data_IF_461168454350
#
_entry.id   IF_461168454350
#
_cell.length_a   1.000
_cell.length_b   1.000
_cell.length_c   1.000
_cell.angle_alpha   90.00
_cell.angle_beta   90.00
_cell.angle_gamma   90.00
#
_symmetry.space_group_name_H-M   'P 1'
#
loop_
_entity.id
_entity.type
_entity.pdbx_description
1 polymer ?
#
# COMPACT_ATOMS: atom_id res chain seq x y z
N UNK A 1 1.03 30.18 -16.65
CA UNK A 1 1.76 29.65 -15.05
C UNK A 1 0.84 28.57 -14.89
N UNK A 2 2.21 27.67 -14.11
CA UNK A 2 1.98 26.30 -13.48
C UNK A 2 1.71 26.10 -12.08
N UNK A 3 0.61 25.29 -11.62
CA UNK A 3 0.20 25.23 -10.81
C UNK A 3 0.57 24.44 -9.80
N UNK A 4 0.72 24.49 -8.71
CA UNK A 4 1.16 23.32 -7.70
C UNK A 4 1.23 22.33 -8.27
N UNK A 5 -0.30 22.16 -7.99
CA UNK A 5 -0.75 20.64 -8.37
C UNK A 5 0.47 19.72 -9.82
N UNK A 6 0.51 20.39 -10.83
CA UNK A 6 1.40 20.21 -12.15
C UNK A 6 2.66 19.91 -11.70
N UNK A 7 3.32 20.65 -11.02
CA UNK A 7 4.46 20.04 -10.38
C UNK A 7 5.10 19.00 -9.14
N UNK A 8 3.59 19.01 -8.55
CA UNK A 8 3.78 17.75 -7.75
C UNK A 8 3.14 16.29 -8.64
N UNK A 9 2.38 16.71 -9.38
CA UNK A 9 2.17 15.38 -10.51
C UNK A 9 3.42 15.14 -11.48
N UNK A 10 4.74 15.89 -11.84
CA UNK A 10 5.61 15.96 -12.62
C UNK A 10 6.27 15.15 -11.41
N UNK A 11 6.29 15.34 -10.57
CA UNK A 11 7.65 14.95 -9.64
C UNK A 11 7.37 13.41 -8.89
N UNK A 12 6.46 12.82 -9.67
CA UNK A 12 6.20 11.92 -9.69
C UNK A 12 6.23 10.72 -8.28
N UNK A 13 6.29 11.00 -7.15
CA UNK A 13 6.41 10.32 -6.08
C UNK A 13 6.11 8.52 -6.47
N UNK A 14 7.18 7.78 -7.11
CA UNK A 14 6.18 6.70 -7.25
C UNK A 14 5.61 5.83 -6.10
N UNK A 15 4.80 5.32 -5.73
CA UNK A 15 4.14 4.79 -5.17
C UNK A 15 4.95 3.59 -4.79
N UNK A 16 4.81 3.19 -3.39
CA UNK A 16 5.53 2.28 -2.63
C UNK A 16 4.42 1.13 -2.98
N UNK A 17 5.42 0.05 -2.99
CA UNK A 17 4.19 -1.13 -2.95
C UNK A 17 3.27 -1.10 -1.87
N UNK A 18 3.41 -0.84 -0.86
CA UNK A 18 2.50 -0.55 0.56
C UNK A 18 1.47 0.67 0.66
N UNK A 19 1.86 1.82 -0.36
CA UNK A 19 1.05 2.56 -0.76
C UNK A 19 0.03 1.96 -1.93
N UNK A 20 0.44 1.09 -2.80
CA UNK A 20 -0.33 1.16 -4.04
C UNK A 20 -1.42 -0.29 -3.01
N UNK A 21 -0.55 -1.15 -2.49
CA UNK A 21 -1.85 -2.11 -1.10
C UNK A 21 -2.37 -1.02 -0.60
N UNK A 22 -2.29 -0.12 -0.28
CA UNK A 22 -3.16 0.16 1.23
C UNK A 22 -4.12 0.98 -0.15
N UNK A 23 -3.71 2.01 -0.48
CA UNK A 23 -5.08 2.42 -1.77
C UNK A 23 -5.86 1.47 -2.51
N UNK A 24 -5.79 -0.04 -2.64
CA UNK A 24 -6.56 -1.09 -3.60
C UNK A 24 -7.19 -1.40 -2.38
N UNK A 25 -6.75 -1.99 -1.03
CA UNK A 25 -7.56 -2.30 0.00
C UNK A 25 -8.32 -0.97 1.24
N UNK A 26 -8.27 0.22 0.35
CA UNK A 26 -8.80 1.19 1.51
C UNK A 26 -8.74 1.27 2.56
N UNK A 27 -7.24 0.86 3.02
CA UNK A 27 -6.49 0.90 4.20
C UNK A 27 -5.68 1.89 4.27
N UNK A 28 -4.51 1.87 5.63
CA UNK A 28 -3.69 2.77 5.50
C UNK A 28 -2.01 2.24 5.03
N UNK A 29 -0.94 2.48 4.75
CA UNK A 29 0.10 2.43 4.91
C UNK A 29 0.54 1.36 6.26
N UNK A 30 0.17 1.84 7.18
CA UNK A 30 0.69 1.94 8.33
C UNK A 30 0.11 -0.03 8.66
N UNK A 31 -1.11 0.14 8.22
CA UNK A 31 -1.48 -0.95 8.27
C UNK A 31 -1.37 -2.15 7.81
N UNK A 32 -0.68 -2.08 6.63
CA UNK A 32 0.06 -3.02 5.84
C UNK A 32 1.05 -3.00 5.64
N UNK A 33 2.24 -2.11 6.29
CA UNK A 33 2.94 -2.72 7.24
C UNK A 33 3.35 -3.62 8.57
N UNK A 34 2.09 -2.65 9.15
CA UNK A 34 1.95 -4.07 10.50
C UNK A 34 1.65 -5.91 10.20
N UNK A 35 1.16 -5.77 8.60
CA UNK A 35 0.93 -7.22 8.54
C UNK A 35 2.61 -7.64 7.99
N UNK A 36 3.44 -6.95 6.92
CA UNK A 36 3.97 -7.58 6.45
C UNK A 36 5.02 -7.53 7.53
N UNK A 37 5.52 -7.20 8.82
CA UNK A 37 6.07 -7.66 9.50
C UNK A 37 5.57 -8.47 10.54
N UNK A 38 4.54 -8.69 10.18
CA UNK A 38 3.87 -9.79 11.43
C UNK A 38 3.36 -9.40 12.91
N UNK A 39 3.47 -8.27 12.95
CA UNK A 39 3.21 -7.50 13.82
C UNK A 39 1.31 -7.40 14.05
N UNK A 40 0.54 -7.76 13.23
CA UNK A 40 -0.64 -7.91 12.96
C UNK A 40 -0.81 -9.48 11.93
N UNK A 41 -1.52 -10.59 12.43
CA UNK A 41 -1.96 -11.68 12.16
C UNK A 41 -3.23 -11.38 11.28
N UNK A 42 -3.50 -11.09 10.10
CA UNK A 42 -5.35 -10.72 10.21
C UNK A 42 -5.98 -12.04 10.10
N UNK A 43 -7.46 -12.13 10.13
CA UNK A 43 -8.40 -13.67 10.44
C UNK A 43 -9.31 -13.41 9.17
N UNK A 44 -9.64 -12.60 9.33
CA UNK A 44 -10.57 -11.66 8.01
C UNK A 44 -10.85 -10.40 7.47
N UNK A 45 -11.30 -10.36 6.63
CA UNK A 45 -12.08 -9.23 6.04
C UNK A 45 -10.42 -8.78 5.36
N UNK A 46 -10.88 -7.08 5.33
CA UNK A 46 -9.60 -6.18 4.38
C UNK A 46 -8.19 -6.84 4.85
N UNK A 47 -7.71 -7.52 6.16
CA UNK A 47 -6.58 -7.70 6.44
C UNK A 47 -6.08 -8.83 5.51
N UNK A 48 -6.66 -9.92 5.09
CA UNK A 48 -6.52 -11.25 4.37
C UNK A 48 -6.35 -10.57 2.66
N UNK A 49 -7.07 -9.89 2.75
CA UNK A 49 -6.88 -9.17 0.75
C UNK A 49 -5.12 -8.54 0.77
N UNK A 50 -5.11 -8.09 1.94
CA UNK A 50 -3.55 -7.11 2.60
C UNK A 50 -2.89 -8.23 2.49
N UNK A 51 -2.97 -9.33 3.21
CA UNK A 51 -1.88 -10.10 3.36
C UNK A 51 -1.62 -11.52 1.85
N UNK A 52 -2.99 -11.40 1.10
CA UNK A 52 -3.36 -12.34 -0.13
C UNK A 52 -1.98 -11.36 -1.04
N UNK A 53 -1.96 -9.93 -1.01
CA UNK A 53 -1.10 -9.23 -2.33
C UNK A 53 0.26 -8.77 -1.88
N UNK A 54 0.46 -8.83 -0.49
CA UNK A 54 1.83 -8.86 0.01
C UNK A 54 2.62 -10.23 -0.17
N UNK A 55 1.65 -10.89 0.01
CA UNK A 55 2.23 -12.57 -0.54
C UNK A 55 2.39 -12.62 -2.37
N UNK A 56 1.71 -12.60 -2.86
CA UNK A 56 2.26 -12.19 -4.43
C UNK A 56 3.01 -11.51 -4.55
N UNK A 57 3.38 -10.41 -3.88
CA UNK A 57 4.92 -9.55 -4.48
C UNK A 57 5.93 -10.30 -3.78
N UNK A 58 6.13 -11.36 -2.76
CA UNK A 58 7.09 -12.49 -2.68
C UNK A 58 7.19 -13.66 -3.31
N UNK A 59 6.03 -13.30 -3.67
CA UNK A 59 6.09 -15.27 -4.48
C UNK A 59 7.09 -15.06 -5.77
N UNK A 60 8.16 -14.12 -6.23
CA UNK A 60 8.78 -14.54 -7.08
C UNK A 60 10.03 -15.29 -6.94
#
# INVERSE_FOLDING_TARGET
>A
METLAKQIKKTDVAKTPYQVIADECDTTVLYVGQIARGERNPIRGKGLEVLKKLKELTSK
#
